data_IF_716641277438
#
_entry.id   IF_716641277438
#
_cell.length_a   1.000
_cell.length_b   1.000
_cell.length_c   1.000
_cell.angle_alpha   90.00
_cell.angle_beta   90.00
_cell.angle_gamma   90.00
#
_symmetry.space_group_name_H-M   'P 1'
#
loop_
_entity.id
_entity.type
_entity.pdbx_description
1 polymer ?
#
# COMPACT_ATOMS: atom_id res chain seq x y z
N UNK A 1 8.68 -14.64 2.71
CA UNK A 1 8.01 -15.24 3.31
C UNK A 1 6.60 -14.70 3.67
N UNK A 2 5.99 -13.50 3.07
CA UNK A 2 4.59 -13.18 3.19
C UNK A 2 3.62 -13.19 2.15
N UNK A 3 3.99 -14.64 1.40
CA UNK A 3 3.03 -14.82 0.59
C UNK A 3 1.94 -16.24 0.70
N UNK A 4 2.53 -16.81 2.01
CA UNK A 4 1.94 -17.78 1.99
C UNK A 4 0.55 -18.14 2.69
N UNK A 5 -0.20 -17.04 3.00
CA UNK A 5 -1.89 -17.10 3.56
C UNK A 5 -2.13 -16.39 2.30
N UNK A 6 -1.99 -15.62 1.05
CA UNK A 6 -2.29 -15.60 0.26
C UNK A 6 -2.79 -16.68 -0.80
N UNK A 7 -1.59 -17.21 -1.01
CA UNK A 7 -1.90 -18.59 -1.75
C UNK A 7 -2.73 -19.58 -1.33
N UNK A 8 -2.35 -19.88 0.01
CA UNK A 8 -3.76 -20.57 0.50
C UNK A 8 -4.83 -20.28 0.35
N UNK A 9 -5.56 -18.74 0.73
CA UNK A 9 -6.54 -18.69 0.96
C UNK A 9 -7.42 -18.78 -0.95
N UNK A 10 -5.99 -17.91 -2.05
CA UNK A 10 -6.23 -18.24 -2.87
C UNK A 10 -6.61 -19.86 -3.76
N UNK A 11 -5.89 -21.07 -3.30
CA UNK A 11 -5.79 -22.22 -3.64
C UNK A 11 -7.44 -22.74 -2.95
N UNK A 12 -7.70 -22.46 -1.85
CA UNK A 12 -8.74 -22.62 -1.16
C UNK A 12 -10.28 -22.35 -1.85
N UNK A 13 -9.94 -21.18 -2.77
CA UNK A 13 -11.23 -20.80 -3.49
C UNK A 13 -11.12 -21.26 -4.87
N UNK A 14 -10.26 -22.00 -5.17
CA UNK A 14 -10.20 -22.78 -6.55
C UNK A 14 -9.55 -21.46 -7.83
N UNK A 15 -8.64 -20.55 -6.91
CA UNK A 15 -7.87 -19.45 -8.21
C UNK A 15 -6.23 -19.98 -8.15
N UNK A 16 -6.27 -19.56 -8.99
CA UNK A 16 -4.29 -19.64 -8.86
C UNK A 16 -3.79 -18.73 -8.06
N UNK A 17 -2.49 -19.69 -7.54
CA UNK A 17 -2.29 -19.06 -6.50
C UNK A 17 -1.07 -17.96 -6.51
N UNK A 18 -0.80 -17.33 -7.79
CA UNK A 18 -0.27 -16.37 -8.39
C UNK A 18 -0.90 -15.67 -9.10
N UNK A 19 -1.35 -14.29 -8.67
CA UNK A 19 -2.47 -13.43 -8.52
C UNK A 19 -1.80 -12.41 -10.17
N UNK A 20 -2.32 -12.81 -11.31
CA UNK A 20 -2.40 -11.76 -12.80
C UNK A 20 -2.41 -10.61 -12.80
N UNK A 21 -3.70 -10.12 -11.82
CA UNK A 21 -4.26 -8.82 -12.13
C UNK A 21 -4.23 -8.02 -10.54
N UNK A 22 -3.46 -6.98 -10.00
CA UNK A 22 -3.55 -6.04 -9.49
C UNK A 22 -4.28 -5.38 -9.28
N UNK A 23 -5.30 -4.47 -7.73
CA UNK A 23 -5.41 -3.10 -8.22
C UNK A 23 -4.88 -2.45 -6.88
N UNK A 24 -4.56 -1.11 -7.65
CA UNK A 24 -3.16 -0.14 -6.69
C UNK A 24 -4.19 1.02 -6.23
N UNK A 25 -4.12 1.34 -4.95
CA UNK A 25 -4.81 2.86 -4.06
C UNK A 25 -3.98 3.40 -3.25
N UNK A 26 -3.87 4.44 -3.32
CA UNK A 26 -3.21 5.50 -2.26
C UNK A 26 -3.66 6.15 -1.24
N UNK A 27 -4.00 6.20 0.13
CA UNK A 27 -4.31 6.90 1.03
C UNK A 27 -3.49 7.51 2.10
N UNK A 28 -3.48 9.39 2.05
CA UNK A 28 -2.70 9.50 2.78
C UNK A 28 -3.50 9.49 4.45
N UNK A 29 -2.90 9.64 5.63
CA UNK A 29 -3.41 9.49 6.72
C UNK A 29 -2.82 10.37 7.90
N UNK A 30 -3.50 10.82 8.39
CA UNK A 30 -2.86 11.94 9.60
C UNK A 30 -2.11 11.61 10.36
N UNK A 31 -0.66 11.90 10.29
CA UNK A 31 -0.09 11.24 11.60
C UNK A 31 -0.32 11.81 12.99
N UNK A 32 0.10 10.57 14.16
CA UNK A 32 -0.19 11.30 15.40
C UNK A 32 1.48 12.01 15.78
N UNK A 33 1.03 13.02 16.90
CA UNK A 33 2.09 14.30 17.55
C UNK A 33 3.20 12.92 17.97
N UNK A 34 3.51 11.87 17.72
CA UNK A 34 4.41 10.76 18.10
C UNK A 34 4.98 10.33 16.76
N UNK A 35 4.54 10.83 15.51
CA UNK A 35 5.12 10.85 14.35
C UNK A 35 6.21 11.38 13.97
N UNK A 36 7.81 10.82 13.94
CA UNK A 36 8.89 12.17 13.41
C UNK A 36 8.89 12.64 12.37
N UNK A 37 9.08 13.74 12.23
CA UNK A 37 8.86 14.94 10.95
C UNK A 37 9.99 14.39 9.87
N UNK A 38 10.89 13.65 10.03
CA UNK A 38 11.67 12.81 9.03
C UNK A 38 11.04 11.52 8.51
N UNK A 39 9.67 11.18 8.66
CA UNK A 39 8.92 10.12 8.22
C UNK A 39 7.21 10.11 7.81
N UNK A 40 7.27 11.71 8.05
CA UNK A 40 5.92 12.21 7.48
C UNK A 40 6.06 13.52 7.26
N UNK A 41 4.76 13.88 5.87
CA UNK A 41 4.59 14.86 5.15
C UNK A 41 3.89 15.23 4.79
N UNK A 42 3.75 16.57 3.87
CA UNK A 42 2.36 17.19 3.83
C UNK A 42 1.68 17.13 2.30
N UNK A 43 0.24 16.20 2.33
CA UNK A 43 -0.58 16.03 1.27
C UNK A 43 -1.22 17.51 0.94
N UNK A 44 -0.93 18.18 0.61
CA UNK A 44 -1.77 19.30 0.01
C UNK A 44 -3.02 19.34 -1.08
N UNK A 45 -3.51 17.96 -1.42
CA UNK A 45 -4.29 17.71 -2.00
C UNK A 45 -5.54 17.01 -1.12
N UNK A 46 -5.48 16.55 0.14
CA UNK A 46 -5.69 15.69 0.92
C UNK A 46 -5.93 16.88 2.12
N UNK A 47 -4.85 18.33 2.41
CA UNK A 47 -4.67 19.28 3.58
C UNK A 47 -3.86 18.18 4.99
N UNK A 48 -3.53 16.81 4.45
CA UNK A 48 -2.99 15.55 5.77
C UNK A 48 -1.14 15.99 5.64
N UNK A 49 -1.20 16.29 7.32
CA UNK A 49 0.17 15.84 7.65
C UNK A 49 0.54 14.78 8.56
N UNK A 50 1.06 13.66 7.11
CA UNK A 50 1.40 12.41 7.84
C UNK A 50 2.04 11.51 6.87
N UNK A 51 1.51 10.13 6.90
CA UNK A 51 2.09 9.32 5.87
C UNK A 51 1.07 8.96 4.83
N UNK A 52 1.35 8.19 3.66
CA UNK A 52 1.20 8.03 2.79
C UNK A 52 0.92 6.26 2.04
N UNK A 53 -0.06 5.42 2.46
CA UNK A 53 0.12 3.84 2.17
C UNK A 53 -0.53 3.45 0.89
N UNK A 54 0.50 3.02 0.06
CA UNK A 54 0.62 2.17 -1.38
C UNK A 54 -0.15 1.17 -0.59
N UNK A 55 -1.46 0.64 -1.33
CA UNK A 55 -1.98 -0.80 -1.37
C UNK A 55 -1.91 -1.25 -2.78
N UNK A 56 -1.33 -2.49 -2.64
CA UNK A 56 -1.97 -3.41 -4.04
C UNK A 56 -2.35 -4.56 -3.41
N UNK A 57 -3.68 -4.63 -4.09
CA UNK A 57 -4.19 -6.05 -3.85
C UNK A 57 -4.55 -7.19 -4.69
N UNK A 58 -4.98 -7.98 -4.79
CA UNK A 58 -5.67 -9.18 -6.01
C UNK A 58 -6.98 -8.68 -6.04
N UNK A 59 -7.37 -9.46 -6.99
CA UNK A 59 -9.06 -9.39 -7.29
C UNK A 59 -9.67 -9.88 -6.43
N UNK A 60 -9.31 -10.77 -5.16
CA UNK A 60 -10.55 -11.18 -3.99
C UNK A 60 -9.72 -10.47 -2.66
N UNK A 61 -9.34 -8.98 -3.04
CA UNK A 61 -9.21 -8.05 -2.09
C UNK A 61 -7.77 -8.41 -0.79
N UNK A 62 -7.38 -9.69 -1.43
CA UNK A 62 -5.65 -9.97 -0.24
C UNK A 62 -4.50 -9.27 -0.75
N UNK A 63 -4.12 -8.78 0.32
CA UNK A 63 -3.07 -7.97 0.41
C UNK A 63 -1.37 -8.61 -0.75
N UNK A 64 -1.06 -7.77 -1.59
CA UNK A 64 -0.13 -8.39 -2.27
C UNK A 64 1.04 -7.54 -1.51
N UNK A 65 1.07 -6.22 -1.73
CA UNK A 65 2.97 -5.03 -1.45
C UNK A 65 1.37 -3.88 -0.47
N UNK A 66 2.42 -3.61 0.28
CA UNK A 66 2.29 -2.43 0.76
C UNK A 66 3.47 -1.71 1.64
N UNK A 67 3.65 -0.03 0.43
CA UNK A 67 4.78 0.75 0.85
C UNK A 67 3.65 1.94 1.51
N UNK A 68 4.62 2.14 2.61
CA UNK A 68 4.10 3.51 3.15
C UNK A 68 5.76 4.21 3.29
N UNK A 69 5.13 5.70 2.90
CA UNK A 69 5.97 6.92 2.29
C UNK A 69 5.59 8.06 3.17
N UNK A 70 6.16 9.21 3.52
CA UNK A 70 6.23 10.73 3.77
C UNK A 70 4.28 10.56 2.94
N UNK A 71 3.36 11.70 3.70
CA UNK A 71 2.42 11.71 2.35
C UNK A 71 2.52 12.95 1.51
N UNK A 72 3.38 13.60 1.28
CA UNK A 72 4.27 14.63 0.21
C UNK A 72 4.34 13.84 -0.91
N UNK A 73 5.30 12.25 -0.51
CA UNK A 73 5.61 11.56 -1.81
C UNK A 73 4.59 10.87 -3.15
N UNK A 74 4.90 11.63 -3.94
CA UNK A 74 3.61 11.13 -5.18
C UNK A 74 3.83 9.75 -5.32
N UNK A 75 2.26 9.38 -5.97
CA UNK A 75 2.25 7.56 -6.13
C UNK A 75 3.27 7.22 -7.30
N UNK A 76 3.53 7.84 -8.38
CA UNK A 76 4.31 7.84 -9.36
C UNK A 76 5.36 7.90 -8.85
N UNK A 77 5.93 7.75 -7.93
CA UNK A 77 7.48 7.96 -7.35
C UNK A 77 7.97 6.78 -6.31
N UNK A 78 6.36 6.69 -5.58
CA UNK A 78 6.58 5.38 -4.54
C UNK A 78 6.34 4.33 -5.65
N UNK A 79 5.93 4.16 -7.04
CA UNK A 79 5.40 3.16 -7.64
C UNK A 79 6.90 2.36 -8.09
N UNK A 80 7.79 3.08 -8.17
CA UNK A 80 9.10 2.62 -8.39
C UNK A 80 9.56 1.73 -6.94
N UNK A 81 9.16 1.93 -6.54
CA UNK A 81 9.73 1.12 -4.79
C UNK A 81 8.72 -0.17 -4.92
N UNK A 82 7.71 0.12 -5.46
CA UNK A 82 6.87 -1.20 -5.90
C UNK A 82 6.47 -1.85 -6.79
N UNK A 83 7.07 -1.54 -7.75
CA UNK A 83 7.30 -2.50 -9.15
C UNK A 83 8.62 -2.23 -9.84
#
# INVERSE_FOLDING_TARGET
>A
MRDQLRRRIRTGKGRCPYPVTLIVDSQSVKGSSTVGRNSRGYDAAKKINGRKRHITVDTLGLPVMITVTPADIQDRDAARDVF
#
